data_IF_452430514631
#
_entry.id   IF_452430514631
#
_cell.length_a   1.000
_cell.length_b   1.000
_cell.length_c   1.000
_cell.angle_alpha   90.00
_cell.angle_beta   90.00
_cell.angle_gamma   90.00
#
_symmetry.space_group_name_H-M   'P 1'
#
loop_
_entity.id
_entity.type
_entity.pdbx_description
1 polymer ?
#
# COMPACT_ATOMS: atom_id res chain seq x y z
N UNK A 1 67.97 12.83 -44.72
CA UNK A 1 67.46 13.40 -43.74
C UNK A 1 66.07 12.98 -43.90
N UNK A 2 65.94 12.12 -42.64
CA UNK A 2 64.54 11.45 -42.33
C UNK A 2 63.66 11.99 -41.18
N UNK A 3 62.96 13.02 -41.47
CA UNK A 3 62.40 13.24 -40.40
C UNK A 3 60.87 12.47 -40.05
N UNK A 4 61.03 11.73 -39.02
CA UNK A 4 60.51 11.18 -37.48
C UNK A 4 59.07 12.10 -37.48
N UNK A 5 58.08 12.57 -37.98
CA UNK A 5 56.59 12.88 -37.16
C UNK A 5 56.16 12.00 -35.95
N UNK A 6 56.14 11.69 -34.84
CA UNK A 6 55.31 11.70 -33.69
C UNK A 6 54.25 12.01 -33.76
N UNK A 7 53.19 11.27 -34.18
CA UNK A 7 51.72 11.41 -33.46
C UNK A 7 51.45 11.19 -32.23
N UNK A 8 51.32 12.37 -31.15
CA UNK A 8 50.60 12.18 -29.73
C UNK A 8 49.22 11.91 -29.90
N UNK A 9 48.87 10.58 -29.74
CA UNK A 9 47.20 10.44 -29.52
C UNK A 9 47.19 10.76 -28.21
N UNK A 10 46.08 11.55 -27.59
CA UNK A 10 45.28 12.11 -26.59
C UNK A 10 44.25 11.60 -26.70
N UNK A 11 44.59 10.11 -25.81
CA UNK A 11 43.13 9.36 -25.37
C UNK A 11 42.35 10.62 -24.33
N UNK A 12 41.31 11.23 -24.71
CA UNK A 12 40.23 11.92 -24.08
C UNK A 12 39.65 10.52 -23.33
N UNK A 13 39.53 10.09 -22.58
CA UNK A 13 38.69 9.53 -21.36
C UNK A 13 37.50 10.28 -21.05
N UNK A 14 36.69 10.05 -21.46
CA UNK A 14 35.23 11.35 -20.96
C UNK A 14 34.49 10.26 -19.59
N UNK A 15 34.78 10.69 -18.51
CA UNK A 15 34.22 9.78 -17.52
C UNK A 15 32.60 10.37 -17.27
N UNK A 16 32.16 9.46 -17.87
CA UNK A 16 30.63 9.29 -17.51
C UNK A 16 30.33 9.38 -15.74
N UNK A 17 30.26 10.29 -14.95
CA UNK A 17 29.51 10.39 -13.65
C UNK A 17 28.18 10.17 -13.90
N UNK A 18 28.10 8.62 -13.87
CA UNK A 18 26.44 8.52 -13.27
C UNK A 18 26.43 8.65 -11.67
N UNK A 19 25.69 10.00 -11.86
CA UNK A 19 24.65 10.39 -10.65
C UNK A 19 23.90 9.08 -10.36
N UNK A 20 23.76 8.10 -9.72
CA UNK A 20 23.01 7.69 -9.14
C UNK A 20 21.65 8.21 -8.68
N UNK A 21 20.82 8.02 -9.53
CA UNK A 21 19.69 8.71 -9.20
C UNK A 21 19.02 8.48 -8.47
N UNK A 22 18.42 9.30 -7.16
CA UNK A 22 17.98 8.98 -6.06
C UNK A 22 16.50 8.04 -5.85
N UNK A 23 16.46 7.33 -5.08
CA UNK A 23 15.67 6.57 -5.39
C UNK A 23 14.44 7.45 -4.79
N UNK A 24 12.98 6.88 -5.56
CA UNK A 24 11.86 7.42 -5.09
C UNK A 24 10.73 6.41 -4.84
N UNK A 25 9.78 6.52 -3.80
CA UNK A 25 8.86 5.54 -3.33
C UNK A 25 8.20 5.87 -4.19
N UNK A 26 7.34 6.05 -5.02
CA UNK A 26 6.59 6.47 -5.93
C UNK A 26 5.03 5.67 -5.71
N UNK A 27 4.75 4.80 -5.14
CA UNK A 27 3.54 3.83 -4.70
C UNK A 27 3.57 3.81 -2.99
N UNK A 28 2.59 3.34 -2.74
CA UNK A 28 2.42 2.71 -1.23
C UNK A 28 3.13 1.90 -1.13
N UNK A 29 3.81 0.93 -1.54
CA UNK A 29 4.36 -0.24 -1.31
C UNK A 29 6.19 -0.06 -1.71
N UNK A 30 6.05 0.89 -2.06
CA UNK A 30 7.57 1.38 -2.72
C UNK A 30 8.06 1.41 -3.72
N UNK A 31 8.99 1.20 -4.76
CA UNK A 31 9.70 1.09 -5.98
C UNK A 31 9.33 -0.59 -6.42
N UNK A 32 9.77 -1.50 -5.32
CA UNK A 32 9.63 -2.96 -6.07
C UNK A 32 7.57 -3.67 -5.20
N UNK A 33 6.80 -3.03 -4.85
CA UNK A 33 5.42 -3.28 -4.54
C UNK A 33 5.55 -3.82 -3.49
N UNK A 34 6.71 -4.31 -2.77
CA UNK A 34 6.87 -5.51 -1.72
C UNK A 34 7.02 -4.51 0.06
N UNK A 35 7.25 -3.18 -0.49
CA UNK A 35 7.89 -2.48 1.03
C UNK A 35 9.60 -2.29 1.50
N UNK A 36 10.19 -2.93 0.46
CA UNK A 36 11.19 -2.34 0.74
C UNK A 36 11.90 -1.12 -0.51
N UNK A 37 12.89 -0.45 0.24
CA UNK A 37 13.89 0.15 -0.58
C UNK A 37 15.46 -0.58 -1.07
N UNK A 38 15.89 -0.33 -2.41
CA UNK A 38 16.78 -0.97 -2.54
C UNK A 38 17.82 0.13 -2.31
N UNK A 39 17.59 1.39 -1.85
CA UNK A 39 19.15 2.79 -1.96
C UNK A 39 19.69 1.87 -1.17
N UNK A 40 21.14 2.11 -1.56
CA UNK A 40 22.57 1.89 -0.51
C UNK A 40 22.52 2.99 0.75
N UNK A 41 22.18 4.20 0.71
CA UNK A 41 22.22 5.47 1.75
C UNK A 41 21.74 4.76 2.64
N UNK A 42 21.87 5.19 3.79
CA UNK A 42 21.92 4.62 5.32
C UNK A 42 20.49 5.58 5.81
N UNK A 43 19.64 4.50 6.20
CA UNK A 43 18.37 4.89 6.42
C UNK A 43 18.64 5.13 7.98
N UNK A 44 18.14 6.38 9.18
CA UNK A 44 18.05 6.53 10.15
C UNK A 44 17.79 5.27 11.25
N UNK A 45 18.22 5.11 12.14
CA UNK A 45 18.06 3.88 13.25
C UNK A 45 17.50 4.47 14.07
N UNK A 46 18.04 5.45 14.82
CA UNK A 46 17.68 6.29 16.19
C UNK A 46 17.17 8.01 15.51
N UNK A 47 15.85 8.12 16.46
CA UNK A 47 15.59 9.63 15.86
C UNK A 47 14.30 9.52 16.74
N UNK A 48 13.28 10.94 16.96
CA UNK A 48 12.38 10.98 18.03
C UNK A 48 11.72 12.04 17.23
N UNK A 49 10.55 12.61 17.73
CA UNK A 49 9.48 13.75 17.35
C UNK A 49 10.36 15.19 17.05
N UNK A 50 11.24 15.21 17.59
CA UNK A 50 12.67 16.38 17.47
C UNK A 50 14.12 16.46 17.52
N UNK A 51 14.69 15.12 17.33
CA UNK A 51 15.78 14.93 16.94
C UNK A 51 16.10 14.11 15.46
N UNK A 52 16.61 14.64 14.68
CA UNK A 52 16.91 14.20 12.82
C UNK A 52 15.48 14.26 12.24
N UNK A 53 14.85 15.51 12.63
CA UNK A 53 13.55 16.18 12.32
C UNK A 53 13.99 17.06 11.17
N UNK A 54 14.54 16.72 9.75
CA UNK A 54 14.75 17.44 8.90
C UNK A 54 14.04 18.76 8.93
N UNK A 55 12.55 18.29 8.60
CA UNK A 55 11.41 19.39 8.93
C UNK A 55 9.83 18.42 9.14
N UNK A 56 8.80 19.14 9.65
CA UNK A 56 7.70 18.69 10.11
C UNK A 56 6.70 19.38 9.56
N UNK A 57 5.53 19.49 8.64
CA UNK A 57 4.54 19.77 8.27
C UNK A 57 3.12 19.24 9.19
N UNK A 58 2.35 20.39 9.27
CA UNK A 58 1.43 19.99 10.18
C UNK A 58 0.01 19.71 8.77
N UNK A 59 -0.77 18.53 9.56
CA UNK A 59 -1.82 18.10 8.41
C UNK A 59 -3.43 18.70 8.45
N UNK A 60 -4.11 18.66 7.44
CA UNK A 60 -5.30 19.46 8.02
C UNK A 60 -6.05 18.86 8.54
N UNK A 61 -6.01 16.81 8.26
CA UNK A 61 -6.85 16.16 9.39
C UNK A 61 -6.09 14.78 8.87
N UNK A 62 -6.97 13.20 9.40
CA UNK A 62 -6.43 12.45 9.74
C UNK A 62 -6.71 11.67 8.08
N UNK A 63 -5.88 10.22 7.99
CA UNK A 63 -5.64 9.52 7.07
C UNK A 63 -4.63 8.12 7.32
N UNK A 64 -4.98 7.01 6.64
CA UNK A 64 -3.77 6.05 6.81
C UNK A 64 -3.14 6.43 5.35
N UNK A 65 -3.48 7.02 4.31
CA UNK A 65 -2.53 7.33 2.74
C UNK A 65 -1.11 7.30 3.44
N UNK A 66 -0.26 6.21 3.16
CA UNK A 66 1.38 6.58 3.12
C UNK A 66 1.72 7.40 2.00
N UNK A 67 2.41 8.88 2.63
CA UNK A 67 3.07 9.63 1.74
C UNK A 67 4.21 8.69 0.61
N UNK A 68 4.17 9.70 -0.72
CA UNK A 68 4.75 8.90 -1.78
C UNK A 68 5.77 9.83 -2.06
N UNK A 69 6.90 9.66 -2.79
CA UNK A 69 8.24 9.95 -2.99
C UNK A 69 8.91 10.36 -4.28
N UNK A 70 8.98 11.27 -5.00
CA UNK A 70 9.54 11.13 -6.48
C UNK A 70 10.02 12.62 -6.23
N UNK A 71 11.57 12.25 -6.59
CA UNK A 71 12.50 13.38 -6.31
C UNK A 71 12.57 14.68 -5.27
N UNK A 72 11.81 16.05 -5.85
CA UNK A 72 12.07 16.73 -4.92
C UNK A 72 10.73 16.92 -3.86
N UNK A 73 9.55 16.20 -4.53
CA UNK A 73 8.19 16.12 -3.88
C UNK A 73 8.14 15.24 -2.82
N UNK A 74 6.84 15.35 -1.88
CA UNK A 74 6.25 14.07 -1.10
C UNK A 74 4.90 14.60 -1.35
N UNK A 75 4.05 13.46 -1.69
CA UNK A 75 2.74 13.47 -2.27
C UNK A 75 1.71 12.80 -0.99
N UNK A 76 0.43 13.90 -0.90
CA UNK A 76 0.04 12.66 0.30
C UNK A 76 -1.28 13.38 0.34
N UNK A 77 -2.65 12.32 0.68
CA UNK A 77 -3.95 12.41 0.19
C UNK A 77 -3.95 12.75 1.84
N UNK A 78 -5.62 13.65 2.24
CA UNK A 78 -5.26 14.11 3.09
C UNK A 78 -7.42 14.73 3.58
N UNK A 79 -7.77 14.99 4.52
CA UNK A 79 -9.02 15.42 4.88
C UNK A 79 -9.04 16.34 5.55
N UNK A 80 -10.04 17.52 5.21
CA UNK A 80 -10.25 18.72 5.93
C UNK A 80 -11.81 18.53 6.71
N UNK A 81 -11.89 18.08 7.89
CA UNK A 81 -13.50 17.33 8.03
C UNK A 81 -14.35 18.57 8.69
N UNK A 82 -15.88 18.30 7.81
CA UNK A 82 -16.74 19.33 7.70
C UNK A 82 -17.72 18.81 8.93
N UNK A 83 -17.93 17.43 9.14
CA UNK A 83 -18.81 16.91 9.89
C UNK A 83 -18.06 15.73 10.61
N UNK A 84 -17.84 15.88 11.89
CA UNK A 84 -16.93 14.48 12.41
C UNK A 84 -17.73 14.06 12.67
N UNK A 85 -19.50 13.82 12.72
CA UNK A 85 -20.40 12.21 12.52
C UNK A 85 -20.25 11.68 11.83
N UNK A 86 -19.76 11.93 10.54
CA UNK A 86 -20.09 11.65 9.03
C UNK A 86 -18.85 11.47 8.34
N UNK A 87 -17.99 12.20 9.02
CA UNK A 87 -16.45 11.95 8.53
C UNK A 87 -16.49 12.48 7.26
N UNK A 88 -17.25 13.48 6.55
CA UNK A 88 -17.59 14.38 5.49
C UNK A 88 -16.10 15.34 5.32
N UNK A 89 -16.11 15.73 4.26
CA UNK A 89 -15.46 17.19 4.37
C UNK A 89 -14.82 17.75 2.94
N UNK A 90 -13.98 18.36 2.79
CA UNK A 90 -12.84 18.38 1.41
C UNK A 90 -11.81 17.61 1.35
N UNK A 91 -11.73 16.35 0.52
CA UNK A 91 -10.67 15.64 -0.10
C UNK A 91 -9.59 16.31 -0.12
N UNK A 92 -8.14 15.88 0.48
CA UNK A 92 -7.00 16.85 -0.32
C UNK A 92 -6.27 16.20 -0.72
N UNK A 93 -5.77 16.78 -1.79
CA UNK A 93 -4.57 16.28 -2.70
C UNK A 93 -3.03 17.39 -2.15
N UNK A 94 -2.10 16.97 -1.45
CA UNK A 94 -1.24 17.56 -1.23
C UNK A 94 0.34 17.49 -2.00
N UNK A 95 1.00 18.31 -2.23
CA UNK A 95 2.47 18.39 -2.78
C UNK A 95 3.24 19.47 -1.54
N UNK A 96 4.57 18.06 -0.91
CA UNK A 96 4.96 19.12 -0.12
C UNK A 96 6.59 19.09 -0.67
N UNK A 97 7.57 20.21 -0.26
CA UNK A 97 8.80 20.50 -1.05
C UNK A 97 9.57 19.27 0.30
N UNK A 98 10.09 18.33 -0.16
CA UNK A 98 11.28 17.09 0.08
C UNK A 98 12.30 17.26 0.79
N UNK A 99 12.88 19.04 0.22
CA UNK A 99 14.23 19.62 1.28
C UNK A 99 13.64 20.59 2.59
N UNK A 100 12.67 21.07 1.76
CA UNK A 100 12.23 21.83 3.37
C UNK A 100 10.54 22.06 3.80
N UNK A 101 10.18 21.09 3.64
CA UNK A 101 8.68 20.73 4.12
C UNK A 101 7.63 21.74 4.09
N UNK A 102 8.05 22.80 3.02
CA UNK A 102 7.44 24.24 2.03
C UNK A 102 6.13 23.42 1.26
N UNK A 103 4.67 23.40 1.72
CA UNK A 103 4.06 23.05 1.03
C UNK A 103 3.50 23.47 -0.39
N UNK A 104 3.81 23.08 -1.41
CA UNK A 104 4.25 23.72 -2.76
C UNK A 104 2.71 23.78 -3.41
N UNK A 105 1.67 22.92 -3.02
CA UNK A 105 0.34 23.26 -3.71
C UNK A 105 -0.69 22.13 -2.53
N UNK A 106 -1.75 22.38 -2.70
CA UNK A 106 -2.67 21.99 -2.06
C UNK A 106 -4.62 21.96 -2.73
N UNK A 107 -5.24 20.83 -3.43
CA UNK A 107 -5.55 21.15 -3.88
C UNK A 107 -7.24 20.54 -3.45
N UNK A 108 -8.12 20.91 -3.57
CA UNK A 108 -9.58 20.19 -3.43
C UNK A 108 -9.85 19.00 -4.63
N UNK A 109 -9.67 17.99 -3.90
CA UNK A 109 -9.76 16.30 -4.70
C UNK A 109 -11.33 16.26 -4.85
N UNK A 110 -12.13 16.58 -4.25
CA UNK A 110 -13.91 16.14 -3.81
C UNK A 110 -13.98 17.07 -2.48
N UNK A 111 -15.48 16.48 -2.17
CA UNK A 111 -16.33 16.47 -1.03
C UNK A 111 -16.60 15.22 -0.49
N UNK A 112 -16.72 15.04 0.53
CA UNK A 112 -16.78 13.57 1.64
C UNK A 112 -18.01 13.13 0.68
N UNK A 113 -17.77 11.65 0.61
CA UNK A 113 -19.55 11.38 0.49
C UNK A 113 -20.25 10.32 1.74
N UNK A 114 -21.31 10.60 2.00
CA UNK A 114 -22.12 9.61 3.16
C UNK A 114 -22.02 8.11 2.76
N UNK A 115 -21.54 7.60 3.97
CA UNK A 115 -21.84 6.12 3.46
C UNK A 115 -23.28 5.25 3.02
N UNK A 116 -24.32 5.95 3.33
CA UNK A 116 -25.89 5.43 2.89
C UNK A 116 -26.30 5.88 4.35
N UNK A 117 -28.15 5.14 4.36
CA UNK A 117 -28.34 5.12 5.65
C UNK A 117 -28.67 3.48 6.03
N UNK A 118 -28.46 3.56 7.65
CA UNK A 118 -29.11 2.41 8.50
C UNK A 118 -30.11 2.63 9.47
N UNK A 119 -31.18 1.47 9.05
CA UNK A 119 -32.57 2.37 9.71
C UNK A 119 -33.43 3.19 9.59
N UNK A 120 -33.24 4.16 8.58
CA UNK A 120 -33.60 5.13 8.48
C UNK A 120 -32.57 6.29 9.07
N UNK A 121 -31.51 6.26 9.64
CA UNK A 121 -30.75 7.06 9.62
C UNK A 121 -29.54 7.38 9.30
N UNK A 122 -28.82 8.20 9.34
CA UNK A 122 -27.54 8.22 8.42
C UNK A 122 -26.60 7.46 9.03
N UNK A 123 -25.73 6.58 8.25
CA UNK A 123 -24.85 5.83 8.59
C UNK A 123 -23.24 6.87 9.04
N UNK A 124 -23.28 6.60 10.72
CA UNK A 124 -21.68 7.33 10.86
C UNK A 124 -20.71 6.63 10.31
N UNK A 125 -19.59 7.15 10.12
CA UNK A 125 -18.33 6.45 9.54
C UNK A 125 -17.69 5.92 11.11
N UNK A 126 -17.17 4.57 10.96
CA UNK A 126 -16.34 3.82 12.37
C UNK A 126 -15.24 4.82 12.13
N UNK A 127 -14.52 4.73 13.47
CA UNK A 127 -13.21 5.94 13.81
C UNK A 127 -12.43 5.49 12.55
N UNK A 128 -12.04 4.32 12.45
CA UNK A 128 -11.19 3.87 11.30
C UNK A 128 -11.44 3.82 10.22
N UNK A 129 -12.18 4.41 9.51
CA UNK A 129 -13.03 4.83 8.08
C UNK A 129 -12.82 6.06 7.73
N UNK A 130 -11.70 6.17 6.49
CA UNK A 130 -11.53 7.58 6.26
C UNK A 130 -11.74 8.04 4.93
N UNK A 131 -12.53 8.53 4.19
CA UNK A 131 -12.55 8.50 2.41
C UNK A 131 -10.75 8.92 2.21
N UNK A 132 -10.11 9.36 2.90
CA UNK A 132 -8.76 9.78 1.76
C UNK A 132 -7.44 8.67 2.35
N UNK A 133 -7.72 7.92 2.71
CA UNK A 133 -7.15 6.34 3.26
C UNK A 133 -6.71 5.58 2.16
N UNK A 134 -6.91 6.04 0.92
CA UNK A 134 -5.30 5.56 -0.27
C UNK A 134 -4.17 6.24 -0.49
N UNK A 135 -3.60 5.37 -0.66
CA UNK A 135 -2.16 6.27 -1.04
C UNK A 135 -2.19 6.91 -2.38
N UNK A 136 -1.85 8.05 -2.88
CA UNK A 136 -1.50 8.47 -4.35
C UNK A 136 -0.07 7.76 -4.98
N UNK A 137 -0.43 8.12 -5.99
CA UNK A 137 1.00 7.18 -7.13
C UNK A 137 1.43 8.57 -7.82
N UNK A 138 2.32 7.90 -8.75
CA UNK A 138 3.18 9.04 -9.26
C UNK A 138 3.97 7.88 -10.16
N UNK A 139 4.47 8.45 -11.68
CA UNK A 139 5.51 7.66 -12.98
C UNK A 139 6.02 9.04 -13.02
N UNK A 140 6.05 10.29 -12.43
CA UNK A 140 7.03 11.17 -12.32
C UNK A 140 6.30 12.68 -13.26
N UNK A 141 5.57 11.70 -14.10
CA UNK A 141 4.81 13.16 -14.84
C UNK A 141 3.59 13.30 -14.49
N UNK A 142 2.78 12.95 -13.76
CA UNK A 142 1.46 13.24 -13.18
C UNK A 142 1.36 11.93 -11.83
N UNK A 143 0.71 12.75 -10.93
CA UNK A 143 0.19 11.95 -9.72
C UNK A 143 -1.48 12.13 -9.74
N UNK A 144 -1.62 10.80 -9.33
CA UNK A 144 -2.98 10.65 -9.18
C UNK A 144 -3.41 10.35 -7.65
N UNK A 145 -4.07 10.82 -7.41
CA UNK A 145 -5.06 10.91 -5.94
C UNK A 145 -6.56 9.79 -6.24
N UNK A 146 -6.86 9.02 -4.78
CA UNK A 146 -7.77 8.06 -5.17
C UNK A 146 -8.50 8.16 -3.88
N UNK A 147 -9.52 8.52 -3.55
CA UNK A 147 -10.48 8.27 -2.63
C UNK A 147 -11.62 7.14 -2.16
N UNK A 148 -12.35 7.18 -0.74
CA UNK A 148 -13.25 6.29 -0.51
C UNK A 148 -14.31 6.59 -0.97
N UNK A 149 -14.75 7.66 -1.79
CA UNK A 149 -16.32 8.47 -2.24
C UNK A 149 -15.72 7.91 -3.69
N UNK A 150 -14.84 7.38 -3.96
CA UNK A 150 -15.09 6.82 -5.69
C UNK A 150 -13.94 7.81 -6.25
N UNK A 151 -14.22 9.14 -6.12
CA UNK A 151 -13.06 9.98 -6.57
C UNK A 151 -11.56 10.07 -7.10
N UNK A 152 -11.53 9.75 -8.20
CA UNK A 152 -9.81 9.78 -8.89
C UNK A 152 -9.70 10.94 -9.40
N UNK A 153 -8.18 11.73 -8.92
CA UNK A 153 -8.10 13.05 -9.73
C UNK A 153 -7.06 12.71 -9.90
N UNK A 154 -6.54 13.33 -11.28
CA UNK A 154 -5.05 13.33 -11.65
C UNK A 154 -4.43 14.73 -11.53
N UNK A 155 -3.08 15.09 -10.80
CA UNK A 155 -2.72 16.27 -11.65
C UNK A 155 -1.19 16.23 -11.95
N UNK A 156 -1.06 17.38 -12.74
CA UNK A 156 0.53 17.41 -13.11
C UNK A 156 1.27 17.27 -11.87
N UNK A 157 3.20 17.33 -11.63
CA UNK A 157 3.37 17.60 -10.98
C UNK A 157 3.54 19.37 -10.35
N UNK A 158 3.38 20.11 -10.71
CA UNK A 158 2.92 21.33 -10.63
C UNK A 158 1.46 21.84 -9.70
N UNK A 159 0.31 20.84 -9.81
CA UNK A 159 -0.78 20.83 -9.20
C UNK A 159 -2.07 21.45 -10.15
N UNK A 160 -2.11 21.27 -11.41
CA UNK A 160 -2.84 21.46 -12.42
C UNK A 160 -3.55 20.25 -12.14
N UNK A 161 -4.72 20.82 -12.26
CA UNK A 161 -5.73 19.22 -12.35
C UNK A 161 -5.72 18.45 -14.35
N UNK A 162 -5.34 17.70 -14.27
CA UNK A 162 -5.21 17.33 -15.69
C UNK A 162 -6.66 16.13 -16.24
N UNK A 163 -7.14 15.37 -15.22
CA UNK A 163 -8.76 14.94 -15.03
C UNK A 163 -9.02 14.47 -14.20
N UNK A 164 -10.53 14.51 -14.21
CA UNK A 164 -11.19 14.07 -13.01
C UNK A 164 -12.56 13.18 -13.32
N UNK A 165 -12.67 12.09 -12.60
CA UNK A 165 -13.51 10.98 -12.76
C UNK A 165 -14.45 10.34 -11.70
N UNK A 166 -15.10 9.85 -11.51
CA UNK A 166 -15.80 8.78 -9.76
C UNK A 166 -16.07 7.60 -10.33
N UNK A 167 -15.54 6.71 -9.69
CA UNK A 167 -15.90 5.45 -9.99
C UNK A 167 -17.31 4.59 -9.78
N UNK A 168 -17.70 5.33 -8.42
CA UNK A 168 -19.43 4.89 -8.08
C UNK A 168 -20.47 5.51 -9.52
N UNK A 169 -20.14 6.74 -9.83
CA UNK A 169 -20.89 7.35 -10.87
C UNK A 169 -20.80 6.08 -12.46
N UNK A 170 -19.46 5.80 -12.55
CA UNK A 170 -18.91 4.97 -14.08
C UNK A 170 -19.97 3.99 -13.33
N UNK A 171 -20.13 3.06 -12.95
CA UNK A 171 -20.07 2.17 -12.36
C UNK A 171 -21.16 1.72 -11.25
N UNK A 172 -22.09 2.28 -10.36
CA UNK A 172 -22.47 2.35 -9.24
C UNK A 172 -21.82 2.32 -8.11
N UNK A 173 -22.54 2.41 -7.45
CA UNK A 173 -22.65 2.93 -5.46
C UNK A 173 -22.05 1.31 -5.03
N UNK A 174 -20.49 1.78 -4.10
CA UNK A 174 -19.97 1.05 -4.10
C UNK A 174 -21.00 -0.39 -2.77
N UNK A 175 -20.64 -1.12 -2.86
CA UNK A 175 -21.04 -2.26 -1.64
C UNK A 175 -19.65 -2.54 -0.74
N UNK A 176 -19.20 -1.56 0.07
CA UNK A 176 -18.90 -1.76 1.38
C UNK A 176 -18.91 -1.63 2.74
N UNK A 177 -18.78 -2.72 3.97
CA UNK A 177 -19.11 -2.14 5.32
C UNK A 177 -18.39 -0.63 5.68
N UNK A 178 -17.25 -0.62 5.26
CA UNK A 178 -16.12 0.36 5.55
C UNK A 178 -16.26 1.59 4.19
N UNK A 179 -15.10 2.34 3.97
CA UNK A 179 -14.82 2.86 3.36
C UNK A 179 -13.88 2.41 1.95
N UNK A 180 -14.26 2.13 0.72
CA UNK A 180 -13.30 2.04 -0.32
C UNK A 180 -11.97 2.90 -0.30
N UNK A 181 -10.81 1.49 0.02
CA UNK A 181 -9.44 2.02 0.57
C UNK A 181 -7.96 1.24 -0.37
N UNK A 182 -8.69 0.70 -1.08
CA UNK A 182 -7.49 0.20 -2.04
C UNK A 182 -6.58 1.26 -3.15
N UNK A 183 -5.39 1.08 -2.54
CA UNK A 183 -4.75 1.91 -3.75
C UNK A 183 -4.62 1.96 -5.22
N UNK A 184 -4.53 2.85 -5.76
CA UNK A 184 -4.37 2.31 -7.39
C UNK A 184 -2.80 1.93 -7.25
N UNK A 185 -2.55 1.49 -8.75
CA UNK A 185 -1.20 0.82 -8.92
C UNK A 185 -0.82 1.62 -10.47
N UNK A 186 0.59 2.26 -10.35
CA UNK A 186 0.94 2.32 -11.80
C UNK A 186 1.88 1.67 -11.91
N UNK A 187 2.09 0.88 -13.28
CA UNK A 187 2.67 -0.39 -14.07
C UNK A 187 2.50 -0.18 -15.47
N UNK A 188 3.72 -0.49 -16.11
CA UNK A 188 3.74 -0.72 -17.54
C UNK A 188 3.10 0.45 -18.20
N UNK A 189 3.10 1.77 -17.90
CA UNK A 189 2.14 2.91 -18.45
C UNK A 189 0.43 2.75 -18.53
N UNK A 190 0.20 1.97 -17.58
CA UNK A 190 -1.51 1.95 -17.07
C UNK A 190 -1.61 2.22 -15.77
N UNK A 191 -3.24 2.67 -15.71
CA UNK A 191 -3.33 2.58 -13.75
C UNK A 191 -4.60 1.78 -13.47
N UNK A 192 -4.03 0.80 -12.53
CA UNK A 192 -4.72 -0.37 -12.28
C UNK A 192 -5.15 -0.26 -10.93
N UNK A 193 -7.01 -0.33 -10.64
CA UNK A 193 -7.88 -0.32 -9.90
C UNK A 193 -8.25 -1.07 -9.56
N UNK A 194 -8.76 -2.25 -8.23
CA UNK A 194 -9.64 -2.83 -7.81
C UNK A 194 -10.77 -2.04 -7.02
N UNK A 195 -11.63 -2.82 -7.78
CA UNK A 195 -13.26 -2.95 -6.62
C UNK A 195 -13.67 -4.12 -6.05
N UNK A 196 -12.94 -5.10 -5.16
CA UNK A 196 -13.24 -6.14 -4.51
C UNK A 196 -14.38 -5.75 -3.22
N UNK A 197 -15.90 -5.98 -4.03
CA UNK A 197 -16.50 -5.57 -2.77
C UNK A 197 -18.08 -6.54 -2.14
N UNK A 198 -19.22 -6.12 -2.32
CA UNK A 198 -20.59 -7.05 -1.58
C UNK A 198 -21.00 -7.28 -3.19
N UNK A 199 -22.03 -8.12 -3.13
CA UNK A 199 -22.92 -8.91 -4.42
C UNK A 199 -24.41 -8.31 -3.81
N UNK A 200 -24.50 -7.49 -2.68
CA UNK A 200 -25.57 -7.63 -1.75
C UNK A 200 -25.39 -5.49 -1.64
N UNK A 201 -26.37 -5.08 -1.53
CA UNK A 201 -26.70 -3.91 -0.71
C UNK A 201 -25.94 -3.56 1.19
N UNK A 202 -24.99 -2.77 1.13
CA UNK A 202 -24.57 -2.12 2.50
C UNK A 202 -24.99 -0.38 2.24
N UNK A 203 -25.51 -0.54 4.16
CA UNK A 203 -25.93 0.42 4.06
C UNK A 203 -26.86 1.44 3.58
N UNK A 204 -27.57 0.66 3.20
CA UNK A 204 -28.15 1.35 1.64
C UNK A 204 -28.01 1.79 0.43
N UNK A 205 -26.89 1.40 0.06
CA UNK A 205 -26.27 1.23 -0.97
C UNK A 205 -26.13 0.41 -1.91
N UNK A 206 -25.35 0.73 -3.09
CA UNK A 206 -25.24 -0.61 -4.10
C UNK A 206 -26.83 -1.06 -4.53
N UNK A 207 -26.39 -2.43 -5.25
CA UNK A 207 -27.47 -2.93 -5.46
C UNK A 207 -27.34 -4.37 -5.46
N UNK A 208 -28.08 -5.66 -5.70
CA UNK A 208 -28.04 -6.76 -6.04
C UNK A 208 -27.04 -6.90 -7.32
N UNK A 209 -26.43 -8.46 -6.67
CA UNK A 209 -25.35 -8.55 -7.59
C UNK A 209 -24.10 -7.77 -8.13
N UNK A 210 -24.15 -6.79 -7.28
CA UNK A 210 -23.07 -5.76 -7.48
C UNK A 210 -21.78 -6.21 -8.03
N UNK A 211 -20.98 -6.10 -9.13
CA UNK A 211 -19.64 -6.96 -9.39
C UNK A 211 -18.61 -6.64 -8.83
N UNK A 212 -17.60 -7.21 -8.00
CA UNK A 212 -15.95 -7.13 -8.43
C UNK A 212 -15.45 -6.93 -9.51
N UNK A 213 -14.70 -6.10 -9.60
CA UNK A 213 -13.71 -6.22 -10.65
C UNK A 213 -12.55 -5.22 -10.71
N UNK A 214 -11.40 -5.77 -11.78
CA UNK A 214 -10.26 -4.98 -12.06
C UNK A 214 -10.52 -3.96 -13.03
N UNK A 215 -9.89 -2.43 -12.33
CA UNK A 215 -10.29 -1.63 -13.81
C UNK A 215 -9.12 -1.31 -14.20
N UNK A 216 -8.53 -1.16 -15.26
CA UNK A 216 -7.44 -0.60 -16.15
C UNK A 216 -7.35 0.71 -16.77
N UNK A 217 -7.21 1.53 -16.61
CA UNK A 217 -6.88 2.87 -17.47
C UNK A 217 -5.61 3.53 -17.59
N UNK A 218 -5.88 4.63 -18.76
CA UNK A 218 -4.87 5.48 -19.05
C UNK A 218 -4.86 6.36 -18.21
N UNK A 219 -3.48 6.25 -17.63
CA UNK A 219 -2.96 7.27 -16.55
C UNK A 219 -3.52 8.71 -17.03
N UNK A 220 -3.10 8.89 -18.23
CA UNK A 220 -2.87 10.52 -18.60
C UNK A 220 -3.82 11.15 -19.25
N UNK A 221 -5.38 9.92 -19.09
CA UNK A 221 -6.64 10.39 -19.69
C UNK A 221 -7.74 10.21 -18.70
N UNK A 222 -7.39 9.08 -18.27
CA UNK A 222 -8.31 8.67 -16.93
C UNK A 222 -9.13 7.58 -17.48
N UNK A 223 -9.05 7.35 -19.01
CA UNK A 223 -10.12 6.44 -20.13
C UNK A 223 -10.03 5.15 -19.47
N UNK A 224 -10.94 4.63 -19.26
CA UNK A 224 -10.75 3.22 -19.17
C UNK A 224 -10.32 2.31 -20.63
N UNK A 225 -9.16 1.41 -20.14
CA UNK A 225 -8.87 0.16 -21.35
C UNK A 225 -9.35 -0.73 -21.92
N UNK A 226 -9.39 -1.16 -19.80
CA UNK A 226 -10.28 -2.38 -20.01
C UNK A 226 -10.96 -2.36 -18.68
N UNK A 227 -12.00 -3.26 -17.96
CA UNK A 227 -12.82 -3.62 -17.25
C UNK A 227 -12.87 -5.19 -17.29
N UNK A 228 -12.13 -6.17 -15.97
CA UNK A 228 -12.53 -6.92 -16.33
C UNK A 228 -13.54 -7.63 -14.67
N UNK A 229 -14.59 -8.16 -14.50
CA UNK A 229 -15.20 -8.85 -13.98
C UNK A 229 -14.45 -9.76 -13.28
N UNK A 230 -14.53 -9.66 -11.70
CA UNK A 230 -13.71 -10.83 -11.39
C UNK A 230 -14.63 -11.43 -9.97
N UNK A 231 -14.49 -13.02 -10.64
CA UNK A 231 -15.47 -13.85 -9.88
C UNK A 231 -15.24 -14.31 -8.44
N UNK A 232 -15.97 -14.68 -7.43
CA UNK A 232 -15.69 -15.75 -6.30
C UNK A 232 -17.16 -16.00 -5.91
N UNK A 233 -16.99 -17.27 -4.87
CA UNK A 233 -17.66 -18.21 -4.79
C UNK A 233 -18.05 -17.46 -2.97
N UNK A 234 -17.02 -16.41 -2.20
CA UNK A 234 -17.23 -16.20 -1.19
C UNK A 234 -18.77 -15.42 -1.19
N UNK A 235 -19.13 -15.11 0.40
CA UNK A 235 -20.45 -14.87 0.45
C UNK A 235 -20.17 -13.57 1.55
N UNK A 236 -21.03 -12.47 1.22
CA UNK A 236 -21.50 -11.28 2.55
C UNK A 236 -19.66 -10.15 2.43
N UNK A 237 -19.52 -9.95 3.75
CA UNK A 237 -18.09 -9.47 3.83
C UNK A 237 -17.06 -9.88 3.23
N UNK A 238 -16.81 -11.31 3.18
CA UNK A 238 -15.69 -12.12 2.68
C UNK A 238 -15.41 -11.84 1.23
N UNK A 239 -16.24 -10.96 0.50
CA UNK A 239 -16.37 -10.68 -0.78
C UNK A 239 -15.29 -9.26 -0.86
N UNK A 240 -15.25 -8.36 0.38
CA UNK A 240 -14.90 -7.45 0.59
C UNK A 240 -13.17 -7.45 0.76
N UNK A 241 -12.20 -6.87 -0.46
CA UNK A 241 -10.69 -6.91 0.52
C UNK A 241 -10.69 -5.31 -0.17
N UNK A 242 -9.48 -4.95 0.60
CA UNK A 242 -9.10 -3.31 0.69
C UNK A 242 -7.60 -3.42 0.47
N UNK A 243 -7.52 -4.50 -0.32
CA UNK A 243 -5.53 -5.05 -0.89
C UNK A 243 -5.54 -4.21 -2.07
N UNK A 244 -4.30 -3.75 -2.24
CA UNK A 244 -3.58 -2.78 -3.61
C UNK A 244 -3.39 -4.17 -4.90
N UNK A 245 -3.54 -3.90 -6.28
CA UNK A 245 -2.75 -4.86 -7.25
C UNK A 245 -1.11 -4.67 -7.30
N UNK A 246 -0.83 -5.86 -7.36
CA UNK A 246 0.66 -6.33 -7.09
C UNK A 246 1.17 -6.54 -8.15
N UNK A 247 1.74 -5.67 -9.36
CA UNK A 247 2.37 -6.19 -10.24
C UNK A 247 3.89 -7.17 -9.84
N UNK A 248 3.67 -8.14 -10.52
CA UNK A 248 4.88 -8.96 -10.51
C UNK A 248 4.96 -10.28 -11.62
N UNK A 249 6.31 -10.13 -12.63
CA UNK A 249 6.81 -10.56 -13.38
C UNK A 249 6.11 -10.94 -14.68
N UNK A 250 5.47 -9.69 -14.88
CA UNK A 250 4.21 -9.45 -16.03
C UNK A 250 3.00 -10.06 -15.78
N UNK A 251 2.56 -10.51 -14.15
CA UNK A 251 1.36 -10.03 -14.05
C UNK A 251 0.56 -9.44 -13.25
N UNK A 252 -0.33 -9.30 -13.22
CA UNK A 252 -0.88 -8.11 -11.48
C UNK A 252 -1.57 -9.23 -10.62
N UNK A 253 -0.83 -9.38 -9.45
CA UNK A 253 -1.41 -10.55 -8.14
C UNK A 253 -2.64 -9.48 -7.51
N UNK A 254 -3.63 -10.57 -7.26
CA UNK A 254 -5.18 -9.86 -6.47
C UNK A 254 -5.34 -10.85 -5.67
N UNK A 255 -5.48 -10.16 -4.49
CA UNK A 255 -6.17 -11.32 -3.26
C UNK A 255 -7.79 -10.27 -2.71
N UNK A 256 -8.58 -11.58 -2.35
CA UNK A 256 -9.37 -10.87 -1.84
C UNK A 256 -11.05 -11.73 -2.38
N UNK A 257 -12.17 -12.37 -1.61
CA UNK A 257 -12.94 -12.89 -1.72
C UNK A 257 -12.64 -14.47 -2.24
N UNK A 258 -11.94 -14.59 -1.01
CA UNK A 258 -11.29 -16.20 -0.41
C UNK A 258 -10.60 -16.91 -1.53
N UNK A 259 -9.88 -15.49 -2.32
CA UNK A 259 -9.12 -16.24 -3.82
C UNK A 259 -7.94 -15.44 -3.33
N UNK A 260 -6.90 -15.74 -4.13
CA UNK A 260 -5.58 -15.59 -4.92
C UNK A 260 -5.53 -15.78 -6.15
N UNK A 261 -5.69 -14.26 -7.09
CA UNK A 261 -5.74 -14.86 -8.83
C UNK A 261 -4.27 -13.92 -9.19
N UNK A 262 -3.87 -14.44 -10.76
CA UNK A 262 -2.91 -13.76 -11.46
C UNK A 262 -3.76 -13.17 -12.88
N UNK A 263 -3.38 -12.17 -12.98
CA UNK A 263 -4.23 -11.09 -13.86
C UNK A 263 -3.22 -11.12 -15.45
N UNK A 264 -3.34 -10.82 -16.75
CA UNK A 264 -2.79 -10.63 -18.12
C UNK A 264 -2.81 -9.24 -17.72
N UNK A 265 -1.72 -8.22 -17.42
CA UNK A 265 -1.83 -6.82 -17.31
C UNK A 265 -2.39 -6.56 -18.47
N UNK A 266 -2.57 -6.51 -19.96
CA UNK A 266 -2.94 -6.05 -20.96
C UNK A 266 -4.25 -6.13 -21.11
N UNK A 267 -5.07 -7.36 -20.90
CA UNK A 267 -6.27 -7.60 -21.04
C UNK A 267 -7.13 -8.21 -19.78
N UNK A 268 -6.54 -7.56 -18.72
CA UNK A 268 -7.23 -8.24 -17.80
C UNK A 268 -7.56 -9.44 -17.35
N UNK A 269 -7.28 -10.46 -18.05
CA UNK A 269 -7.86 -11.77 -17.96
C UNK A 269 -6.98 -12.53 -16.96
N UNK A 270 -8.11 -13.79 -16.15
CA UNK A 270 -7.39 -14.19 -14.96
C UNK A 270 -6.36 -15.05 -15.92
N UNK A 271 -5.19 -15.36 -15.46
CA UNK A 271 -4.21 -16.36 -15.66
C UNK A 271 -4.26 -17.91 -14.86
N UNK A 272 -4.50 -17.66 -13.32
CA UNK A 272 -4.62 -18.51 -12.48
C UNK A 272 -5.02 -18.12 -11.67
N UNK A 273 -6.18 -18.93 -10.47
CA UNK A 273 -6.93 -18.31 -9.53
C UNK A 273 -5.92 -19.69 -7.95
N UNK A 274 -6.29 -19.35 -6.69
CA UNK A 274 -5.84 -20.36 -5.95
C UNK A 274 -6.55 -19.72 -4.79
N UNK A 275 -7.49 -20.55 -4.17
CA UNK A 275 -8.27 -20.19 -2.99
C UNK A 275 -8.47 -21.62 -2.37
N UNK A 276 -7.97 -21.77 -0.90
CA UNK A 276 -8.32 -22.47 -0.15
C UNK A 276 -8.57 -22.38 1.66
N UNK A 277 -8.17 -21.11 1.80
CA UNK A 277 -8.05 -20.31 2.86
C UNK A 277 -9.49 -20.34 4.25
N UNK A 278 -10.40 -20.82 2.93
CA UNK A 278 -12.37 -20.58 3.54
C UNK A 278 -12.83 -21.95 2.66
N UNK A 279 -12.59 -22.94 3.08
CA UNK A 279 -12.94 -23.75 2.36
C UNK A 279 -14.59 -24.23 2.07
N UNK A 280 -15.34 -23.97 1.61
CA UNK A 280 -16.98 -24.36 1.20
C UNK A 280 -17.31 -23.06 1.82
N UNK A 281 -16.51 -21.75 1.95
CA UNK A 281 -16.63 -20.28 1.96
C UNK A 281 -17.82 -20.28 3.29
N UNK A 282 -16.93 -20.68 4.05
CA UNK A 282 -18.23 -21.00 5.57
C UNK A 282 -18.01 -19.79 6.21
N UNK A 283 -16.98 -19.17 6.28
CA UNK A 283 -16.66 -17.72 6.92
C UNK A 283 -17.42 -16.76 6.23
N UNK A 284 -18.36 -16.00 6.45
CA UNK A 284 -18.93 -14.89 6.00
C UNK A 284 -18.25 -13.74 6.05
N UNK A 285 -17.70 -13.41 7.37
CA UNK A 285 -17.55 -12.48 7.56
C UNK A 285 -15.52 -12.00 7.86
N UNK A 286 -15.32 -12.18 6.15
CA UNK A 286 -13.01 -12.81 6.39
C UNK A 286 -13.32 -11.67 5.29
N UNK A 287 -13.67 -10.23 5.27
CA UNK A 287 -12.68 -9.08 4.70
C UNK A 287 -11.65 -9.30 4.50
N UNK A 288 -10.71 -9.03 3.56
CA UNK A 288 -9.14 -9.42 3.67
C UNK A 288 -8.76 -7.77 3.44
N UNK A 289 -7.51 -7.61 4.13
CA UNK A 289 -7.01 -6.15 4.47
C UNK A 289 -5.61 -6.11 3.50
N UNK A 290 -4.82 -6.79 4.02
CA UNK A 290 -3.40 -7.39 3.27
C UNK A 290 -3.51 -6.96 2.02
N UNK A 291 -2.77 -6.72 1.32
CA UNK A 291 -2.06 -7.09 -0.34
C UNK A 291 -1.52 -8.00 -0.18
N UNK A 292 -1.13 -8.88 -1.28
CA UNK A 292 -0.30 -10.00 -1.69
C UNK A 292 0.82 -9.24 -1.58
N UNK A 293 1.92 -10.30 -1.19
CA UNK A 293 3.33 -9.62 -1.62
C UNK A 293 3.92 -11.13 -2.12
N UNK A 294 5.01 -10.41 -3.54
CA UNK A 294 5.70 -11.39 -4.43
C UNK A 294 6.88 -11.48 -3.72
N UNK A 295 7.90 -12.40 -3.78
CA UNK A 295 9.24 -12.86 -3.62
C UNK A 295 9.84 -14.22 -3.40
N UNK A 296 10.84 -14.11 -3.94
CA UNK A 296 11.54 -15.88 -4.07
C UNK A 296 10.56 -16.94 -4.97
N UNK A 297 10.24 -16.45 -6.11
CA UNK A 297 9.31 -17.46 -6.47
C UNK A 297 7.93 -17.64 -5.62
N UNK A 298 7.60 -17.06 -4.98
CA UNK A 298 6.52 -17.35 -4.10
C UNK A 298 5.64 -16.01 -4.06
N UNK A 299 4.14 -16.14 -3.81
CA UNK A 299 3.34 -15.29 -3.23
C UNK A 299 2.48 -15.58 -1.80
N UNK A 300 3.08 -14.88 -1.05
CA UNK A 300 2.04 -14.51 0.44
C UNK A 300 0.55 -13.74 -0.03
N UNK A 301 -0.25 -15.07 0.82
CA UNK A 301 -1.61 -14.07 0.67
C UNK A 301 -2.17 -14.25 2.20
N UNK A 302 -2.54 -13.31 3.27
CA UNK A 302 -2.80 -13.71 4.82
C UNK A 302 -4.26 -13.96 4.20
N UNK A 303 -4.71 -14.92 5.15
CA UNK A 303 -5.78 -15.23 5.63
C UNK A 303 -6.72 -14.18 6.57
N UNK A 304 -8.07 -13.74 6.51
CA UNK A 304 -8.06 -12.84 7.69
C UNK A 304 -8.06 -13.27 9.04
N UNK A 305 -8.39 -12.48 9.84
CA UNK A 305 -8.27 -12.48 11.93
C UNK A 305 -6.89 -13.65 11.74
N UNK A 306 -7.43 -14.49 12.18
CA UNK A 306 -6.54 -15.31 12.94
C UNK A 306 -5.76 -16.47 11.82
N UNK A 307 -6.65 -16.25 10.54
CA UNK A 307 -6.29 -17.30 9.83
C UNK A 307 -4.47 -17.64 9.50
N UNK A 308 -4.51 -18.89 9.17
CA UNK A 308 -2.81 -18.60 8.35
C UNK A 308 -2.17 -17.90 7.28
N UNK A 309 -0.94 -17.65 7.13
CA UNK A 309 -0.18 -17.33 5.81
C UNK A 309 -0.13 -18.15 5.00
N UNK A 310 -0.69 -17.86 3.71
CA UNK A 310 -0.02 -19.15 2.46
C UNK A 310 0.30 -18.39 1.78
N UNK A 311 1.83 -19.08 1.49
CA UNK A 311 2.76 -18.73 0.41
C UNK A 311 2.64 -19.84 -0.88
N UNK A 312 2.22 -19.37 -1.90
CA UNK A 312 1.54 -20.03 -3.13
C UNK A 312 3.07 -19.88 -4.56
N UNK A 313 3.42 -20.78 -4.63
CA UNK A 313 4.17 -21.11 -5.93
C UNK A 313 3.93 -20.09 -7.26
N UNK A 314 4.40 -19.29 -7.68
CA UNK A 314 4.62 -18.75 -8.96
C UNK A 314 5.01 -19.46 -9.89
N UNK A 315 4.18 -19.59 -11.00
CA UNK A 315 4.62 -20.28 -12.32
C UNK A 315 3.79 -20.84 -12.82
N UNK A 316 2.04 -21.25 -12.56
CA UNK A 316 1.40 -21.92 -12.96
C UNK A 316 1.10 -22.08 -14.18
N UNK A 317 1.02 -22.90 -15.22
CA UNK A 317 0.53 -22.84 -16.76
C UNK A 317 -1.16 -23.45 -16.83
N UNK A 318 -1.86 -23.87 -15.47
CA UNK A 318 -2.92 -24.00 -15.23
C UNK A 318 -3.67 -23.47 -14.83
N UNK A 319 -5.16 -23.06 -15.29
CA UNK A 319 -6.27 -22.01 -14.73
C UNK A 319 -7.22 -22.53 -13.45
N UNK A 320 -6.47 -23.40 -12.62
CA UNK A 320 -6.83 -23.79 -11.72
C UNK A 320 -5.61 -24.26 -10.87
N UNK A 321 -5.16 -23.76 -9.36
CA UNK A 321 -3.88 -24.40 -8.53
C UNK A 321 -4.92 -24.91 -7.95
N UNK A 322 -4.59 -26.29 -7.04
CA UNK A 322 -4.51 -27.44 -6.20
C UNK A 322 -3.44 -27.10 -5.25
N UNK A 323 -3.52 -28.04 -4.42
CA UNK A 323 -2.70 -28.26 -2.98
C UNK A 323 -1.32 -28.59 -3.33
N UNK A 324 -0.89 -28.68 -4.49
CA UNK A 324 0.04 -28.48 -5.41
C UNK A 324 1.16 -27.35 -5.28
N UNK A 325 0.56 -26.45 -5.45
CA UNK A 325 1.04 -24.94 -5.70
C UNK A 325 1.40 -24.46 -4.16
N UNK A 326 0.95 -25.12 -3.53
CA UNK A 326 0.96 -24.79 -1.88
C UNK A 326 2.33 -25.26 -1.64
N UNK A 327 3.39 -23.98 -1.30
CA UNK A 327 4.50 -23.73 -0.80
C UNK A 327 4.30 -24.56 0.96
N UNK A 328 3.98 -23.42 1.46
CA UNK A 328 3.66 -24.00 3.21
C UNK A 328 2.76 -22.73 3.27
N UNK A 329 2.17 -23.38 4.64
CA UNK A 329 0.98 -22.52 5.09
C UNK A 329 1.63 -22.30 7.07
N UNK A 330 1.25 -21.63 7.59
CA UNK A 330 1.69 -20.88 9.00
C UNK A 330 0.77 -21.69 9.98
N UNK A 331 -0.08 -22.25 9.85
CA UNK A 331 -1.24 -23.04 11.06
C UNK A 331 -0.05 -23.77 11.88
N UNK A 332 1.01 -24.30 12.06
CA UNK A 332 1.77 -24.72 12.73
C UNK A 332 2.48 -23.48 13.61
N UNK A 333 2.33 -22.31 12.85
CA UNK A 333 3.22 -20.91 14.08
C UNK A 333 2.09 -20.27 14.22
N UNK A 334 1.31 -19.79 14.83
CA UNK A 334 -0.37 -19.02 15.30
C UNK A 334 0.07 -17.86 15.43
N UNK A 335 1.19 -17.22 15.81
CA UNK A 335 1.86 -16.19 16.01
C UNK A 335 2.07 -15.38 14.22
N UNK A 336 2.15 -16.12 13.18
CA UNK A 336 2.53 -15.64 11.74
C UNK A 336 1.29 -15.66 11.49
N UNK A 337 0.57 -14.80 11.29
CA UNK A 337 -0.45 -14.34 10.54
C UNK A 337 -0.94 -12.91 10.80
N UNK A 338 -1.80 -12.42 9.77
CA UNK A 338 -1.95 -10.67 9.71
C UNK A 338 -3.71 -10.53 9.29
N UNK A 339 -4.27 -9.62 10.07
CA UNK A 339 -5.62 -9.25 9.65
C UNK A 339 -5.40 -7.74 8.83
N UNK A 340 -4.56 -7.15 9.44
CA UNK A 340 -4.71 -5.81 8.38
C UNK A 340 -2.93 -5.47 7.95
N UNK A 341 -2.08 -5.90 8.24
CA UNK A 341 -0.82 -5.28 7.86
C UNK A 341 -0.37 -6.22 6.43
N UNK A 342 -0.04 -5.60 5.47
CA UNK A 342 0.49 -6.23 4.37
C UNK A 342 2.25 -6.94 4.83
N UNK A 343 3.00 -8.28 4.63
CA UNK A 343 3.55 -8.46 4.88
C UNK A 343 4.93 -7.35 4.19
N UNK A 344 6.00 -7.83 4.33
CA UNK A 344 7.18 -7.19 3.47
C UNK A 344 7.84 -8.45 2.72
N UNK A 345 8.29 -7.94 1.68
CA UNK A 345 9.74 -8.74 1.26
C UNK A 345 10.84 -8.28 1.12
N UNK A 346 12.00 -8.67 1.98
CA UNK A 346 13.25 -7.99 1.70
C UNK A 346 14.56 -8.69 2.23
N UNK A 347 15.42 -8.33 1.85
CA UNK A 347 17.09 -9.32 1.63
C UNK A 347 16.34 -10.97 1.78
N UNK A 348 15.54 -11.54 0.65
CA UNK A 348 15.44 -12.28 -0.17
C UNK A 348 14.62 -13.48 1.11
N UNK A 349 13.83 -12.65 2.39
CA UNK A 349 13.47 -13.19 3.19
C UNK A 349 11.60 -12.35 3.33
N UNK A 350 10.49 -13.01 3.92
CA UNK A 350 9.13 -12.70 4.41
C UNK A 350 9.54 -12.44 5.82
N UNK A 351 8.39 -11.18 5.98
CA UNK A 351 8.19 -10.37 7.22
C UNK A 351 6.94 -10.45 7.48
N UNK A 352 6.18 -10.83 8.16
CA UNK A 352 4.64 -10.80 8.91
C UNK A 352 4.65 -10.32 10.45
N UNK A 353 3.84 -9.11 10.12
CA UNK A 353 3.26 -8.56 11.25
C UNK A 353 1.99 -8.90 11.32
N UNK A 354 1.67 -9.29 12.62
CA UNK A 354 0.93 -10.10 13.46
C UNK A 354 0.20 -8.37 13.97
N UNK A 355 -0.85 -8.31 13.80
CA UNK A 355 -1.40 -7.12 14.64
C UNK A 355 -2.17 -7.51 15.43
N UNK A 356 -2.98 -8.77 15.95
CA UNK A 356 -3.50 -9.69 16.82
C UNK A 356 -2.71 -10.30 17.84
N UNK A 357 -1.51 -10.78 17.47
CA UNK A 357 -0.67 -11.20 18.12
C UNK A 357 0.57 -10.11 18.78
N UNK A 358 0.52 -9.41 17.85
CA UNK A 358 1.51 -8.39 18.63
C UNK A 358 3.14 -8.75 17.93
N UNK A 359 2.98 -9.51 17.09
CA UNK A 359 4.95 -9.80 16.71
C UNK A 359 5.18 -9.58 15.34
N UNK A 360 6.46 -9.36 15.03
CA UNK A 360 6.90 -9.28 13.76
C UNK A 360 7.45 -10.77 13.67
N UNK A 361 7.53 -11.59 12.61
CA UNK A 361 7.95 -12.89 12.34
C UNK A 361 8.81 -13.20 11.03
N UNK A 362 10.22 -13.25 11.07
CA UNK A 362 11.25 -13.76 10.01
C UNK A 362 10.56 -14.66 9.55
N UNK A 363 10.67 -15.15 8.20
CA UNK A 363 10.17 -16.28 7.61
C UNK A 363 11.08 -16.93 6.33
N UNK A 364 11.43 -17.80 6.38
CA UNK A 364 12.57 -18.06 5.33
C UNK A 364 11.89 -18.84 4.21
N UNK A 365 12.17 -18.62 2.98
CA UNK A 365 10.68 -18.17 1.89
C UNK A 365 10.14 -20.17 1.55
N UNK A 366 11.37 -20.56 1.57
CA UNK A 366 11.17 -21.95 0.91
C UNK A 366 10.37 -23.04 1.78
N UNK A 367 10.72 -22.50 3.21
CA UNK A 367 10.24 -23.86 4.16
C UNK A 367 8.81 -23.39 5.09
N UNK A 368 8.75 -21.53 5.00
CA UNK A 368 7.78 -21.61 6.01
C UNK A 368 8.76 -21.37 7.30
N UNK A 369 9.86 -21.98 7.77
CA UNK A 369 10.49 -21.62 8.65
C UNK A 369 10.59 -20.49 9.52
N UNK A 370 10.45 -20.06 10.82
CA UNK A 370 10.53 -19.19 11.61
C UNK A 370 11.64 -19.19 11.88
N UNK A 371 12.55 -17.63 11.19
CA UNK A 371 13.65 -17.49 11.52
C UNK A 371 13.97 -16.58 13.05
N UNK A 372 13.09 -15.77 13.18
CA UNK A 372 13.09 -15.22 14.43
C UNK A 372 12.00 -14.44 14.16
N UNK A 373 11.18 -14.16 16.07
CA UNK A 373 10.12 -13.33 16.60
C UNK A 373 10.17 -12.20 17.18
N UNK A 374 9.67 -10.97 17.06
CA UNK A 374 9.65 -10.28 17.76
C UNK A 374 8.41 -9.17 18.13
N UNK A 375 8.30 -9.33 19.67
CA UNK A 375 7.12 -9.19 20.29
C UNK A 375 6.93 -7.83 20.05
N UNK A 376 6.18 -7.22 19.61
CA UNK A 376 5.76 -5.52 19.60
C UNK A 376 5.71 -4.82 20.88
N UNK A 377 6.24 -3.94 21.49
CA UNK A 377 6.34 -2.98 22.64
C UNK A 377 4.60 -2.42 22.65
N UNK A 378 4.52 -2.17 23.47
CA UNK A 378 3.26 -1.31 24.01
C UNK A 378 1.74 -1.96 24.22
N UNK A 379 0.76 -1.18 24.81
CA UNK A 379 -0.49 -1.92 24.35
C UNK A 379 -1.06 -1.62 23.13
N UNK A 380 -0.66 -0.71 21.74
CA UNK A 380 -1.47 -0.43 20.73
C UNK A 380 -1.45 -1.52 19.91
N UNK A 381 -2.22 -1.34 18.90
CA UNK A 381 -2.34 -1.98 17.80
C UNK A 381 -1.41 -1.64 17.02
N UNK A 382 -0.30 -2.71 16.09
CA UNK A 382 0.57 -2.44 15.41
C UNK A 382 0.19 -2.80 13.78
N UNK A 383 -0.60 -1.63 13.23
CA UNK A 383 -1.19 -2.03 11.89
C UNK A 383 -0.83 -0.81 10.22
N UNK A 384 0.51 -0.38 10.76
CA UNK A 384 1.00 0.08 9.49
C UNK A 384 2.13 -1.15 9.26
N UNK A 385 1.78 -1.42 7.78
CA UNK A 385 2.52 -2.10 6.91
C UNK A 385 3.94 -2.07 7.29
N UNK A 386 4.68 -3.09 7.24
CA UNK A 386 6.54 -3.00 7.32
C UNK A 386 6.87 -2.44 6.56
N UNK A 387 7.98 -1.92 6.52
CA UNK A 387 9.04 -1.07 5.82
C UNK A 387 10.47 -1.34 5.76
N UNK A 388 11.12 -1.42 5.05
CA UNK A 388 13.01 -1.83 4.94
C UNK A 388 13.51 -1.14 4.12
N UNK A 389 14.58 -0.98 4.67
CA UNK A 389 16.11 -0.27 4.15
C UNK A 389 17.19 -0.11 5.10
N UNK A 390 18.44 -1.04 4.03
CA UNK A 390 19.68 -1.07 4.76
C UNK A 390 19.90 -1.88 5.90
N UNK A 391 19.34 -2.83 5.98
CA UNK A 391 19.21 -3.53 7.35
C UNK A 391 18.24 -3.24 8.38
N UNK A 392 17.35 -2.47 7.90
CA UNK A 392 16.11 -2.52 9.24
C UNK A 392 14.61 -2.10 8.68
N UNK A 393 14.10 -2.75 9.85
CA UNK A 393 12.70 -2.61 9.38
C UNK A 393 11.96 -1.37 10.14
N UNK A 394 10.92 -0.91 9.79
CA UNK A 394 10.05 0.53 10.36
C UNK A 394 8.26 -0.15 10.17
N UNK A 395 7.65 -0.15 11.25
CA UNK A 395 6.72 -0.34 11.24
C UNK A 395 6.11 0.95 12.49
N UNK A 396 4.85 1.12 12.40
CA UNK A 396 4.15 2.08 13.40
C UNK A 396 2.73 1.18 13.83
N UNK A 397 2.32 1.56 15.21
CA UNK A 397 1.33 1.27 16.11
C UNK A 397 0.36 2.94 15.78
N UNK A 398 -1.06 1.95 16.39
CA UNK A 398 -2.30 3.35 16.41
C UNK A 398 -1.78 4.39 17.35
N UNK A 399 -1.14 4.67 18.20
CA UNK A 399 -0.71 5.77 18.39
C UNK A 399 0.76 6.45 18.10
N UNK A 400 1.34 6.08 16.98
CA UNK A 400 1.79 7.00 16.23
C UNK A 400 3.66 6.58 16.95
N UNK A 401 3.92 5.36 17.50
CA UNK A 401 4.88 4.68 18.24
C UNK A 401 5.49 4.11 16.76
N UNK A 402 6.68 4.40 16.29
CA UNK A 402 7.62 3.66 15.15
C UNK A 402 8.63 2.97 16.11
N UNK A 403 8.76 1.77 15.84
CA UNK A 403 9.70 1.24 16.15
C UNK A 403 10.78 0.81 15.01
N UNK A 404 12.15 0.61 14.71
CA UNK A 404 13.42 0.47 14.35
C UNK A 404 13.85 -1.14 14.73
N UNK A 405 14.07 -2.31 13.54
CA UNK A 405 14.09 -3.50 14.19
C UNK A 405 15.33 -3.73 13.40
N UNK A 406 16.35 -4.73 13.74
CA UNK A 406 16.88 -5.15 12.70
C UNK A 406 16.79 -6.30 12.21
N UNK A 407 16.71 -6.03 10.75
CA UNK A 407 16.26 -7.48 9.75
C UNK A 407 17.25 -8.56 10.32
N UNK A 408 18.20 -8.66 10.68
CA UNK A 408 19.31 -9.48 10.80
C UNK A 408 18.72 -10.70 11.72
N UNK A 409 18.30 -10.14 12.97
CA UNK A 409 18.11 -10.92 14.26
C UNK A 409 16.60 -10.57 14.89
N UNK A 410 15.57 -10.20 14.39
CA UNK A 410 14.79 -9.09 14.86
C UNK A 410 14.92 -8.55 16.24
N UNK A 411 16.04 -7.71 16.37
CA UNK A 411 16.72 -7.16 17.86
C UNK A 411 15.57 -5.59 17.64
N UNK A 412 15.04 -4.80 18.65
CA UNK A 412 14.51 -3.45 18.50
C UNK A 412 15.66 -2.82 18.94
N UNK A 413 16.10 -2.01 18.03
CA UNK A 413 17.47 -1.12 17.82
C UNK A 413 16.69 0.19 18.43
N UNK A 414 15.10 0.55 18.16
CA UNK A 414 14.86 1.96 18.47
C UNK A 414 13.20 1.75 18.32
N UNK A 415 12.47 2.68 19.57
CA UNK A 415 11.09 3.27 19.19
C UNK A 415 10.97 4.87 19.38
N UNK A 416 10.37 4.97 18.57
CA UNK A 416 10.26 6.49 18.79
C UNK A 416 8.85 7.04 18.56
N UNK A 417 8.11 7.71 19.70
CA UNK A 417 6.71 8.03 19.40
C UNK A 417 6.89 9.71 18.64
N UNK A 418 6.36 9.04 17.67
CA UNK A 418 5.42 10.41 16.75
C UNK A 418 5.03 10.99 16.73
N UNK A 419 3.60 10.39 17.02
CA UNK A 419 2.19 11.20 17.64
C UNK A 419 1.88 11.64 19.18
N UNK A 420 0.71 12.32 19.20
CA UNK A 420 0.59 12.68 20.34
C UNK A 420 0.10 11.59 21.01
N UNK A 421 -0.03 11.76 22.38
CA UNK A 421 -0.92 10.89 23.28
C UNK A 421 -2.21 10.07 23.12
N UNK A 422 -3.15 11.18 21.95
CA UNK A 422 -4.38 10.88 21.70
C UNK A 422 -4.39 10.79 20.02
N UNK A 423 -3.13 10.55 19.69
CA UNK A 423 -3.16 10.21 18.11
C UNK A 423 -3.20 8.62 17.33
N UNK A 424 -4.87 8.34 18.06
CA UNK A 424 -4.93 6.97 18.01
C UNK A 424 -5.64 6.79 16.44
N UNK A 425 -5.38 5.50 15.84
CA UNK A 425 -5.60 4.88 14.19
C UNK A 425 -4.71 5.34 13.26
N UNK A 426 -3.85 5.47 13.85
CA UNK A 426 -2.33 5.95 12.36
C UNK A 426 -2.13 4.45 12.36
N UNK A 427 -2.15 4.60 10.90
CA UNK A 427 -2.31 3.08 10.08
C UNK A 427 -1.09 3.30 9.05
N UNK A 428 -0.58 4.52 8.51
CA UNK A 428 0.61 4.88 7.30
C UNK A 428 1.38 3.88 7.63
N UNK A 429 2.38 3.54 6.16
CA UNK A 429 3.22 2.97 6.77
C UNK A 429 4.74 3.88 6.34
N UNK A 430 5.50 3.34 7.10
CA UNK A 430 6.89 4.91 7.03
C UNK A 430 7.19 4.69 5.42
N UNK A 431 7.74 5.71 4.88
CA UNK A 431 8.07 5.64 3.22
C UNK A 431 9.87 5.84 3.38
N UNK A 432 10.04 5.06 2.61
CA UNK A 432 11.80 5.26 2.35
C UNK A 432 12.38 5.63 0.97
N UNK A 433 12.95 6.81 0.80
CA UNK A 433 13.25 7.60 -0.26
C UNK A 433 15.03 8.03 0.07
N UNK A 434 15.55 7.08 -0.71
CA UNK A 434 17.05 7.86 -0.69
C UNK A 434 17.51 8.14 0.55
N UNK A 435 17.46 7.34 1.50
CA UNK A 435 17.93 7.42 3.06
C UNK A 435 17.60 8.21 4.00
N UNK A 436 15.69 8.62 3.58
CA UNK A 436 15.28 9.72 4.49
C UNK A 436 13.88 8.73 4.74
N UNK A 437 13.57 8.89 5.79
CA UNK A 437 12.33 8.34 6.04
C UNK A 437 11.19 9.62 6.16
N UNK A 438 9.69 8.97 5.81
CA UNK A 438 8.75 9.86 5.66
C UNK A 438 7.69 9.64 6.90
N UNK A 439 7.02 9.95 7.80
CA UNK A 439 6.37 9.30 8.63
C UNK A 439 4.85 9.82 9.03
N UNK A 440 3.99 9.58 8.46
CA UNK A 440 2.99 10.17 8.83
C UNK A 440 2.17 9.86 10.01
N UNK A 441 2.22 10.80 11.06
CA UNK A 441 0.77 10.67 11.93
C UNK A 441 -0.56 11.69 11.60
N UNK A 442 -1.53 11.21 12.31
CA UNK A 442 -3.15 12.01 11.68
C UNK A 442 -2.63 13.22 11.83
N UNK A 443 -1.90 14.15 12.56
CA UNK A 443 -1.96 15.66 12.55
C UNK A 443 -0.24 16.15 11.71
N UNK A 444 0.31 15.20 11.70
CA UNK A 444 1.81 15.68 10.96
C UNK A 444 2.52 14.92 9.90
N UNK A 445 3.33 15.56 9.02
CA UNK A 445 4.20 14.83 8.07
C UNK A 445 5.81 15.20 8.87
N UNK A 446 6.01 14.06 8.36
CA UNK A 446 7.74 14.25 8.62
C UNK A 446 8.69 13.67 8.06
N UNK A 447 9.74 14.58 7.78
CA UNK A 447 10.82 13.74 7.18
C UNK A 447 11.97 14.14 8.06
N UNK A 448 12.84 12.52 8.43
CA UNK A 448 13.22 11.96 9.24
C UNK A 448 14.68 11.88 8.11
N UNK A 449 16.18 12.08 8.72
CA UNK A 449 17.21 11.78 7.81
C UNK A 449 18.35 11.69 8.91
#
# INVERSE_FOLDING_TARGET
>A
MKYYTKFLNCLLLTIFSFSAQAENWANWRGPHHNGSSSSSKPVPGNFDAKNRVKWKVSLPGSSSATPIVWEGRVFISSIRISDAKTGTGQLLAMCVDRSTGKILWEQNAGSGYRPGKRDGFDYQLDSKANYANASPVTDGNLVIFSYGNGDLVAYDMGGKELWRRNIQQDFGDFCFQWTFSASATLHGGKLYLPVLQRNEPVHGRGKPDSPSFLLCMNPQTGKTIWKHRRHSDANKESLESFGTIIPHKGQLLVAGGDVLTGHDPETGNEIWRWGTWNPGHKEQWWRLVPSPVAGAGLVLACAPKKAPVYAVKLGFTSSRSGKDDLAWESSANPQVTSDVPTPLFYGGKFYVLSDLKKTLSCIQPNSGKVMWSTVMPGKYKWRASPTAGTGKIYTMNHNGEVVVIDAKDGSIIHSAKMGKSYDDNTRASVAIADGQLFIRTNENLYCIH
#
